data_IF_714372577868
#
_entry.id   IF_714372577868
#
_cell.length_a   1.000
_cell.length_b   1.000
_cell.length_c   1.000
_cell.angle_alpha   90.00
_cell.angle_beta   90.00
_cell.angle_gamma   90.00
#
_symmetry.space_group_name_H-M   'P 1'
#
loop_
_entity.id
_entity.type
_entity.pdbx_description
1 polymer ?
#
# COMPACT_ATOMS: atom_id res chain seq x y z
N UNK A 1 32.49 25.10 -38.99
CA UNK A 1 31.96 25.33 -38.05
C UNK A 1 30.83 24.69 -38.12
N UNK A 2 30.16 24.09 -37.62
CA UNK A 2 28.85 23.33 -37.97
C UNK A 2 27.90 24.20 -38.20
N UNK A 3 27.05 24.07 -40.12
CA UNK A 3 26.16 24.77 -41.12
C UNK A 3 24.89 25.58 -39.96
N UNK A 4 24.40 26.15 -40.48
CA UNK A 4 23.02 26.61 -39.79
C UNK A 4 21.96 25.95 -39.52
N UNK A 5 22.08 24.77 -40.30
CA UNK A 5 20.88 24.09 -40.10
C UNK A 5 21.28 22.80 -39.29
N UNK A 6 22.40 22.76 -39.39
CA UNK A 6 23.27 21.37 -38.15
C UNK A 6 23.22 21.89 -37.11
N UNK A 7 23.55 23.70 -36.66
CA UNK A 7 23.13 24.15 -35.21
C UNK A 7 21.92 23.94 -34.88
N UNK A 8 21.00 24.20 -35.88
CA UNK A 8 19.52 24.68 -35.56
C UNK A 8 19.32 22.81 -35.42
N UNK A 9 19.54 21.66 -35.83
CA UNK A 9 19.20 20.26 -35.46
C UNK A 9 19.75 19.90 -34.20
N UNK A 10 21.23 20.22 -34.06
CA UNK A 10 21.62 20.35 -32.86
C UNK A 10 20.74 20.69 -31.64
N UNK A 11 20.33 21.86 -31.46
CA UNK A 11 19.68 22.57 -30.55
C UNK A 11 18.11 22.19 -30.49
N UNK A 12 17.45 21.41 -31.20
CA UNK A 12 15.89 20.92 -31.48
C UNK A 12 16.49 19.59 -30.75
N UNK A 13 17.32 18.63 -30.88
CA UNK A 13 17.84 17.18 -30.34
C UNK A 13 18.19 17.53 -28.91
N UNK A 14 19.08 18.51 -28.12
CA UNK A 14 19.35 18.62 -26.76
C UNK A 14 17.91 19.35 -26.36
N UNK A 15 16.95 20.26 -26.95
CA UNK A 15 15.76 21.08 -26.52
C UNK A 15 15.07 20.02 -26.28
N UNK A 16 14.95 18.74 -26.92
CA UNK A 16 13.51 17.64 -26.49
C UNK A 16 14.29 16.93 -25.94
N UNK A 17 15.75 15.85 -25.93
CA UNK A 17 15.96 15.60 -24.61
C UNK A 17 16.04 16.10 -23.17
N UNK A 18 16.44 17.71 -23.23
CA UNK A 18 16.23 18.02 -21.90
C UNK A 18 15.18 18.45 -21.51
N UNK A 19 13.62 18.40 -22.79
CA UNK A 19 12.19 18.44 -22.17
C UNK A 19 12.02 17.12 -21.91
N UNK A 20 12.57 16.13 -22.95
CA UNK A 20 12.38 14.56 -22.21
C UNK A 20 12.66 14.08 -20.90
N UNK A 21 14.21 14.82 -20.78
CA UNK A 21 14.61 14.38 -19.13
C UNK A 21 14.05 14.63 -17.85
N UNK A 22 13.39 16.15 -18.37
CA UNK A 22 13.15 17.37 -17.53
C UNK A 22 11.35 16.35 -16.74
N UNK A 23 10.11 16.22 -17.92
CA UNK A 23 9.38 15.91 -17.42
C UNK A 23 8.82 14.12 -17.58
N UNK A 24 9.56 13.29 -17.97
CA UNK A 24 9.18 12.23 -17.85
C UNK A 24 10.87 11.21 -17.24
N UNK A 25 12.10 11.70 -17.33
CA UNK A 25 12.93 10.51 -16.29
C UNK A 25 13.65 11.16 -15.37
N UNK A 26 13.23 12.51 -15.10
CA UNK A 26 13.95 13.05 -13.79
C UNK A 26 12.71 12.44 -12.70
N UNK A 27 11.98 12.13 -13.08
CA UNK A 27 11.63 11.50 -11.36
C UNK A 27 11.47 10.43 -11.61
N UNK A 28 11.88 9.27 -12.69
CA UNK A 28 12.15 7.73 -12.39
C UNK A 28 13.75 7.82 -11.87
N UNK A 29 14.64 8.69 -12.13
CA UNK A 29 15.49 8.77 -11.62
C UNK A 29 16.02 8.91 -10.57
N UNK A 30 15.61 10.42 -10.11
CA UNK A 30 15.44 10.80 -8.55
C UNK A 30 14.52 10.24 -7.88
N UNK A 31 12.94 9.80 -8.00
CA UNK A 31 11.84 9.79 -7.17
C UNK A 31 12.04 8.20 -7.34
N UNK A 32 11.73 7.46 -8.18
CA UNK A 32 11.62 5.76 -8.18
C UNK A 32 13.05 5.00 -7.92
N UNK A 33 14.23 5.39 -8.94
CA UNK A 33 15.33 5.03 -8.30
C UNK A 33 16.13 5.37 -7.18
N UNK A 34 15.67 6.70 -6.85
CA UNK A 34 16.95 7.01 -5.61
C UNK A 34 17.86 7.62 -5.81
N UNK A 35 18.45 7.74 -7.16
CA UNK A 35 19.44 8.13 -7.86
C UNK A 35 20.14 9.79 -7.13
N UNK A 36 20.98 9.74 -6.04
CA UNK A 36 21.86 11.13 -5.76
C UNK A 36 20.97 11.11 -4.32
N UNK A 37 20.28 9.80 -3.63
CA UNK A 37 19.28 10.05 -2.23
C UNK A 37 20.27 9.95 -1.27
N UNK A 38 20.32 10.57 0.07
CA UNK A 38 20.50 10.70 0.98
C UNK A 38 19.61 9.85 1.79
N UNK A 39 20.94 8.38 2.06
CA UNK A 39 19.88 7.28 3.32
C UNK A 39 20.43 7.26 4.24
N UNK A 40 19.77 7.69 5.42
CA UNK A 40 20.23 7.63 6.87
C UNK A 40 20.51 6.37 7.52
N UNK A 41 21.41 6.75 8.51
CA UNK A 41 21.55 5.38 9.05
C UNK A 41 20.44 5.23 10.22
N UNK A 42 20.13 3.65 10.78
CA UNK A 42 18.77 3.89 11.88
C UNK A 42 19.40 4.30 13.23
N UNK A 43 20.76 4.59 13.33
CA UNK A 43 21.20 4.85 14.13
C UNK A 43 21.16 6.69 14.46
N UNK A 44 20.84 7.52 13.54
CA UNK A 44 20.36 8.57 13.67
C UNK A 44 19.32 9.20 14.34
N UNK A 45 18.15 8.07 13.94
CA UNK A 45 16.71 8.33 14.82
C UNK A 45 16.42 7.72 16.18
N UNK A 46 15.54 8.91 17.18
CA UNK A 46 15.56 8.53 18.43
C UNK A 46 14.40 7.14 18.37
N UNK A 47 14.81 5.39 18.14
CA UNK A 47 14.46 4.67 18.14
C UNK A 47 15.26 3.73 18.51
N UNK A 48 14.82 2.51 19.42
CA UNK A 48 15.83 1.00 19.74
C UNK A 48 14.60 0.21 19.26
N UNK A 49 15.14 -0.29 17.70
CA UNK A 49 14.76 -1.98 16.94
C UNK A 49 15.12 -3.01 16.90
N UNK A 50 13.86 -3.60 16.60
CA UNK A 50 14.43 -5.06 16.72
C UNK A 50 13.52 -6.00 15.75
N UNK A 51 14.01 -7.30 15.39
CA UNK A 51 13.01 -8.52 14.75
C UNK A 51 12.18 -8.82 15.76
N UNK A 52 11.06 -9.16 16.05
CA UNK A 52 10.30 -10.38 16.59
C UNK A 52 10.02 -11.53 15.43
N UNK A 53 11.19 -12.77 15.48
CA UNK A 53 11.40 -14.00 14.96
C UNK A 53 10.15 -14.85 15.33
N UNK A 54 9.56 -15.59 14.48
CA UNK A 54 8.43 -16.35 14.93
C UNK A 54 8.24 -16.90 13.27
N UNK A 55 7.99 -18.50 12.89
CA UNK A 55 7.55 -18.78 11.10
C UNK A 55 6.33 -18.20 11.35
N UNK A 56 5.94 -17.70 11.93
CA UNK A 56 3.94 -17.08 12.15
C UNK A 56 4.46 -15.58 11.59
N UNK A 57 4.58 -15.25 12.15
CA UNK A 57 5.34 -13.64 11.72
C UNK A 57 6.26 -13.87 10.10
N UNK A 58 6.22 -14.14 9.09
CA UNK A 58 7.08 -14.21 8.00
C UNK A 58 5.97 -13.25 7.02
N UNK A 59 6.58 -12.68 6.62
CA UNK A 59 5.68 -11.96 5.34
C UNK A 59 4.76 -11.61 5.43
N UNK A 60 4.48 -10.86 6.78
CA UNK A 60 3.31 -9.85 7.21
C UNK A 60 3.43 -8.49 6.44
N UNK A 61 2.27 -8.84 5.33
CA UNK A 61 2.24 -7.31 4.71
C UNK A 61 1.62 -6.33 5.08
N UNK A 62 0.44 -6.17 5.69
CA UNK A 62 -0.01 -5.47 6.12
C UNK A 62 -0.37 -6.00 7.58
N UNK A 63 -0.83 -4.71 8.87
CA UNK A 63 -1.43 -4.31 9.73
C UNK A 63 -1.74 -3.80 10.02
N UNK A 64 -2.79 -4.06 10.79
CA UNK A 64 -3.94 -3.08 11.42
C UNK A 64 -3.88 -3.33 12.94
N UNK A 65 -4.42 -1.43 13.58
CA UNK A 65 -3.68 -1.41 15.33
C UNK A 65 -5.26 -1.06 16.04
N UNK A 66 -5.77 -2.21 16.96
CA UNK A 66 -6.29 -1.73 17.82
C UNK A 66 -6.38 -0.80 19.10
N UNK A 67 -6.39 0.54 18.96
CA UNK A 67 -5.49 1.56 19.70
C UNK A 67 -5.94 1.06 21.05
N UNK A 68 -7.34 0.72 21.36
CA UNK A 68 -8.46 0.56 22.66
C UNK A 68 -7.82 -0.43 23.39
N UNK A 69 -7.66 -1.68 22.61
CA UNK A 69 -7.51 -3.29 22.80
C UNK A 69 -5.87 -3.86 23.08
N UNK A 70 -5.25 -2.60 22.84
CA UNK A 70 -3.73 -2.47 22.39
C UNK A 70 -3.80 -4.24 22.01
N UNK A 71 -4.15 -4.66 20.53
CA UNK A 71 -3.58 -5.50 20.01
C UNK A 71 -3.57 -4.93 19.22
N UNK A 72 -2.19 -5.78 17.76
CA UNK A 72 -1.61 -5.74 16.47
C UNK A 72 -2.37 -6.81 15.78
N UNK A 73 -2.80 -6.35 15.25
CA UNK A 73 -3.48 -7.69 14.19
C UNK A 73 -2.16 -7.85 13.17
N UNK A 74 -1.95 -8.60 12.06
CA UNK A 74 -0.90 -8.92 11.19
C UNK A 74 -1.61 -9.99 10.00
N UNK A 75 -1.43 -9.56 8.77
CA UNK A 75 -1.69 -10.58 7.68
C UNK A 75 -0.04 -11.12 7.47
N UNK A 76 -0.14 -12.50 7.57
CA UNK A 76 1.21 -12.89 7.54
C UNK A 76 0.86 -13.99 6.32
N UNK A 77 1.73 -14.11 5.58
CA UNK A 77 1.63 -15.04 4.42
C UNK A 77 2.86 -16.08 4.23
N UNK A 78 3.99 -16.08 5.00
CA UNK A 78 4.74 -16.81 4.86
C UNK A 78 5.97 -16.27 3.91
N UNK A 79 7.33 -16.34 4.43
CA UNK A 79 8.20 -15.78 3.05
C UNK A 79 8.59 -16.68 2.02
N UNK A 80 8.86 -18.02 2.37
CA UNK A 80 9.53 -19.23 1.20
C UNK A 80 9.29 -20.94 1.88
N UNK A 81 8.63 -21.50 1.55
CA UNK A 81 7.24 -21.24 0.48
C UNK A 81 6.35 -20.21 0.82
N UNK A 82 5.78 -19.43 -0.19
CA UNK A 82 5.33 -18.53 0.28
C UNK A 82 5.02 -17.18 -0.42
N UNK A 83 5.13 -15.85 0.06
CA UNK A 83 5.19 -15.22 -0.81
C UNK A 83 6.29 -15.11 -1.91
N UNK A 84 7.35 -15.30 -1.93
CA UNK A 84 8.04 -15.57 -2.74
C UNK A 84 7.80 -16.21 -4.07
N UNK A 85 6.50 -17.02 -3.92
CA UNK A 85 6.04 -17.77 -4.91
C UNK A 85 4.52 -17.65 -5.10
N UNK A 86 4.21 -17.12 -4.34
CA UNK A 86 2.74 -16.75 -4.75
C UNK A 86 2.38 -15.40 -4.10
N UNK A 87 2.26 -14.65 -4.82
CA UNK A 87 2.00 -13.00 -4.93
C UNK A 87 1.90 -12.13 -6.21
N UNK A 88 0.63 -12.14 -6.24
CA UNK A 88 -0.31 -11.33 -7.82
C UNK A 88 0.29 -10.22 -7.86
N UNK A 89 0.49 -9.20 -7.13
CA UNK A 89 1.12 -7.75 -6.96
C UNK A 89 2.56 -8.15 -8.08
N UNK A 90 3.35 -8.70 -7.51
CA UNK A 90 4.87 -8.69 -8.58
C UNK A 90 4.86 -10.11 -9.43
N UNK A 91 3.50 -10.68 -9.59
CA UNK A 91 3.45 -12.37 -10.47
C UNK A 91 4.72 -13.51 -10.38
N UNK A 92 4.55 -13.53 -9.26
CA UNK A 92 4.19 -14.50 -8.73
C UNK A 92 3.43 -15.64 -8.21
N UNK A 93 2.95 -16.98 -9.23
CA UNK A 93 1.67 -16.98 -9.68
C UNK A 93 1.90 -18.75 -9.50
N UNK A 94 3.01 -19.46 -8.63
CA UNK A 94 3.03 -20.77 -8.38
C UNK A 94 2.39 -20.84 -7.35
N UNK A 95 1.04 -21.70 -7.21
CA UNK A 95 0.19 -22.21 -7.11
C UNK A 95 0.63 -23.44 -5.57
N UNK A 96 1.47 -24.25 -6.43
CA UNK A 96 1.79 -25.33 -5.17
C UNK A 96 3.11 -24.96 -4.56
N UNK A 97 3.96 -23.48 -4.34
CA UNK A 97 4.94 -22.62 -3.56
C UNK A 97 4.01 -21.92 -2.81
N UNK A 98 2.54 -21.75 -2.50
CA UNK A 98 1.39 -20.90 -1.57
C UNK A 98 2.38 -21.66 -0.38
N UNK A 99 2.23 -20.85 1.31
CA UNK A 99 2.46 -21.31 2.50
C UNK A 99 1.76 -22.74 2.85
N UNK A 100 2.46 -23.66 2.93
CA UNK A 100 2.08 -24.61 4.32
C UNK A 100 1.11 -24.14 5.09
N UNK A 101 0.17 -24.57 5.40
CA UNK A 101 -1.12 -24.34 6.09
C UNK A 101 -1.81 -23.00 5.91
N UNK A 102 -1.69 -22.67 4.97
CA UNK A 102 -2.13 -21.05 4.76
C UNK A 102 -1.62 -19.79 5.47
N UNK A 103 -2.00 -18.55 4.87
CA UNK A 103 -1.73 -17.46 5.48
C UNK A 103 -2.14 -17.12 6.64
N UNK A 104 -2.27 -16.37 7.69
CA UNK A 104 -2.61 -16.42 8.97
C UNK A 104 -3.07 -14.62 9.56
N UNK A 105 -4.04 -14.72 9.66
CA UNK A 105 -4.45 -13.62 10.89
C UNK A 105 -3.82 -13.84 12.13
N UNK A 106 -2.42 -12.80 12.52
CA UNK A 106 -2.35 -12.60 13.63
C UNK A 106 -2.70 -11.69 14.42
N UNK A 107 -2.73 -12.23 15.62
CA UNK A 107 -2.43 -11.11 16.77
C UNK A 107 -1.76 -11.18 17.60
N UNK A 108 -1.33 -10.04 18.33
CA UNK A 108 -0.24 -9.61 19.03
C UNK A 108 -0.61 -8.53 20.22
N UNK A 109 -0.54 -8.96 21.72
CA UNK A 109 -1.09 -8.20 22.41
C UNK A 109 0.03 -7.05 22.84
N UNK A 110 -0.07 -6.22 22.61
CA UNK A 110 1.30 -4.53 22.42
C UNK A 110 1.85 -4.48 23.23
N UNK A 111 1.16 -4.70 24.74
CA UNK A 111 1.70 -4.14 26.26
C UNK A 111 2.03 -5.58 26.73
N UNK A 112 1.84 -6.56 26.55
CA UNK A 112 2.71 -8.18 27.39
C UNK A 112 3.94 -8.77 26.05
N UNK A 113 4.96 -7.87 26.22
CA UNK A 113 6.05 -8.92 25.18
C UNK A 113 6.42 -10.24 25.92
N UNK A 114 5.60 -10.81 26.66
CA UNK A 114 5.93 -12.03 27.09
C UNK A 114 7.44 -12.37 27.62
N UNK A 115 7.98 -13.81 28.64
CA UNK A 115 9.39 -14.16 28.42
C UNK A 115 10.20 -14.33 27.00
N UNK A 116 9.48 -14.46 25.99
CA UNK A 116 10.02 -15.25 24.72
C UNK A 116 10.12 -13.54 23.52
N UNK A 117 9.37 -12.53 23.98
CA UNK A 117 9.72 -11.34 23.42
C UNK A 117 8.81 -11.05 22.42
N UNK A 118 7.21 -12.28 22.13
CA UNK A 118 6.75 -12.55 20.89
C UNK A 118 5.25 -11.91 21.51
N UNK A 119 5.25 -11.20 22.63
CA UNK A 119 3.96 -10.46 22.60
C UNK A 119 2.50 -10.93 22.50
N UNK A 120 2.41 -12.35 23.59
CA UNK A 120 1.74 -13.52 22.77
C UNK A 120 0.90 -13.90 21.87
N UNK A 121 1.49 -13.94 21.23
CA UNK A 121 1.11 -14.29 19.52
C UNK A 121 0.27 -15.44 19.53
N UNK A 122 -0.82 -14.72 18.84
CA UNK A 122 -1.93 -16.06 18.63
C UNK A 122 -2.23 -15.71 17.14
N UNK A 123 -2.52 -17.46 16.36
CA UNK A 123 -3.79 -17.07 15.31
C UNK A 123 -4.93 -17.05 15.30
N UNK A 124 -5.41 -16.08 14.57
CA UNK A 124 -7.18 -16.21 14.13
C UNK A 124 -7.69 -17.00 13.39
N UNK A 125 -7.94 -18.09 14.11
CA UNK A 125 -8.79 -19.23 12.65
C UNK A 125 -9.97 -18.87 12.50
N UNK A 126 -10.35 -18.82 11.02
CA UNK A 126 -11.57 -18.86 10.22
C UNK A 126 -12.66 -19.57 10.43
N UNK A 127 -14.11 -18.91 10.65
CA UNK A 127 -14.99 -20.32 10.92
C UNK A 127 -16.14 -20.13 9.91
N UNK A 128 -16.61 -20.95 9.59
CA UNK A 128 -17.74 -20.81 8.42
C UNK A 128 -16.84 -20.77 6.91
N UNK A 129 -15.94 -20.41 6.43
CA UNK A 129 -15.28 -20.06 5.19
C UNK A 129 -14.81 -21.42 4.47
N UNK A 130 -15.08 -21.08 3.25
CA UNK A 130 -14.83 -21.92 2.09
C UNK A 130 -13.64 -21.55 0.89
N UNK A 131 -13.06 -21.78 1.17
CA UNK A 131 -11.52 -21.79 0.29
C UNK A 131 -11.83 -21.50 -0.95
N UNK A 132 -10.66 -21.87 -2.25
CA UNK A 132 -10.77 -21.65 -3.54
C UNK A 132 -11.26 -22.92 -3.97
N UNK A 133 -11.15 -24.39 -3.24
CA UNK A 133 -11.84 -25.39 -3.82
C UNK A 133 -13.09 -25.80 -3.01
N UNK A 134 -13.65 -24.75 -2.08
CA UNK A 134 -15.25 -24.68 -2.03
C UNK A 134 -15.05 -25.41 -0.87
N UNK A 135 -16.41 -26.19 -0.43
CA UNK A 135 -16.78 -26.64 1.15
C UNK A 135 -15.40 -27.69 1.84
N UNK A 136 -14.74 -27.06 2.71
CA UNK A 136 -13.76 -28.42 3.66
C UNK A 136 -12.17 -27.59 3.62
N UNK A 137 -12.05 -26.49 1.55
CA UNK A 137 -10.99 -25.82 2.27
C UNK A 137 -11.37 -24.50 2.43
N UNK A 138 -10.23 -24.29 4.04
CA UNK A 138 -10.38 -23.37 4.88
C UNK A 138 -8.70 -22.36 4.46
N UNK A 139 -8.36 -22.60 3.22
CA UNK A 139 -7.31 -21.34 3.29
C UNK A 139 -7.16 -19.92 2.80
N UNK A 140 -6.65 -19.14 3.14
CA UNK A 140 -6.78 -17.82 3.02
C UNK A 140 -4.97 -17.65 2.50
N UNK A 141 -5.15 -16.26 1.31
CA UNK A 141 -3.91 -16.18 0.88
C UNK A 141 -3.98 -14.74 0.75
N UNK A 142 -3.77 -13.88 2.28
CA UNK A 142 -3.82 -12.92 2.77
C UNK A 142 -2.64 -11.27 1.94
N UNK A 143 -3.23 -10.23 1.69
CA UNK A 143 -2.67 -9.21 1.33
C UNK A 143 -3.16 -8.18 2.19
N UNK A 144 -3.48 -7.29 1.43
CA UNK A 144 -4.06 -6.09 2.30
C UNK A 144 -5.62 -6.30 3.11
N UNK A 145 -5.41 -5.61 4.30
CA UNK A 145 -6.72 -5.91 4.95
C UNK A 145 -6.81 -3.77 5.96
N UNK A 146 -8.12 -4.14 5.86
CA UNK A 146 -8.67 -3.30 7.04
C UNK A 146 -9.60 -4.07 8.03
N UNK A 147 -9.58 -2.81 9.15
CA UNK A 147 -10.70 -3.44 9.91
C UNK A 147 -11.55 -2.27 10.55
N UNK A 148 -12.54 -2.34 10.98
CA UNK A 148 -13.15 -1.31 11.65
C UNK A 148 -14.50 -2.21 13.09
N UNK A 149 -14.27 -0.90 13.92
CA UNK A 149 -15.05 -1.90 15.22
C UNK A 149 -16.70 -1.23 14.71
N UNK A 150 -17.40 -2.56 14.79
CA UNK A 150 -18.48 -2.21 14.94
C UNK A 150 -19.52 -1.84 15.79
N UNK A 151 -19.86 -2.81 16.91
CA UNK A 151 -20.43 -2.26 18.13
C UNK A 151 -19.58 -2.96 19.44
N UNK A 152 -18.42 -2.28 19.85
CA UNK A 152 -18.08 -1.77 21.21
C UNK A 152 -17.04 -3.01 21.22
N UNK A 153 -17.41 -4.19 21.14
CA UNK A 153 -16.73 -5.16 21.17
C UNK A 153 -16.20 -6.06 19.56
N UNK A 154 -17.17 -6.16 18.77
CA UNK A 154 -16.90 -6.73 17.83
C UNK A 154 -15.92 -5.94 16.64
N UNK A 155 -15.07 -6.22 15.58
CA UNK A 155 -14.24 -6.35 14.71
C UNK A 155 -14.78 -6.63 13.67
N UNK A 156 -15.09 -6.10 12.58
CA UNK A 156 -15.18 -6.21 11.14
C UNK A 156 -13.26 -6.53 10.44
N UNK A 157 -13.45 -7.29 9.78
CA UNK A 157 -12.05 -7.51 9.11
C UNK A 157 -12.38 -7.74 7.48
N UNK A 158 -12.11 -6.85 6.95
CA UNK A 158 -12.25 -7.12 5.44
C UNK A 158 -10.74 -6.86 4.65
N UNK A 159 -10.58 -8.42 3.93
CA UNK A 159 -9.17 -8.45 3.44
C UNK A 159 -9.32 -8.80 2.01
N UNK A 160 -8.23 -8.40 1.56
CA UNK A 160 -7.74 -9.12 -0.06
C UNK A 160 -7.37 -10.36 0.32
N UNK A 161 -7.73 -11.62 -0.50
CA UNK A 161 -7.22 -12.81 -0.12
C UNK A 161 -7.07 -12.87 -1.88
N UNK A 162 -5.82 -13.74 -2.28
CA UNK A 162 -4.90 -13.82 -3.41
C UNK A 162 -5.34 -15.26 -3.88
N UNK A 163 -6.76 -15.61 -3.71
CA UNK A 163 -7.01 -17.37 -4.22
C UNK A 163 -6.92 -17.68 -5.11
N UNK A 164 -6.14 -18.74 -5.35
CA UNK A 164 -5.75 -19.83 -6.61
C UNK A 164 -7.05 -20.24 -7.26
N UNK A 165 -6.71 -19.68 -9.07
CA UNK A 165 -8.08 -19.83 -9.29
C UNK A 165 -8.03 -21.52 -9.82
N UNK A 166 -9.48 -21.77 -9.68
CA UNK A 166 -9.87 -23.27 -9.87
C UNK A 166 -10.87 -23.34 -11.13
N UNK A 167 -10.17 -25.02 -11.99
CA UNK A 167 -11.51 -25.54 -12.65
C UNK A 167 -12.72 -25.97 -12.17
N UNK A 168 -13.56 -26.25 -13.05
CA UNK A 168 -15.09 -26.77 -13.19
C UNK A 168 -15.15 -27.97 -11.84
N UNK A 169 -14.14 -28.50 -11.88
CA UNK A 169 -13.64 -29.99 -10.74
C UNK A 169 -12.74 -29.35 -9.83
N UNK A 170 -12.70 -27.98 -9.20
CA UNK A 170 -12.12 -27.90 -7.56
C UNK A 170 -10.38 -27.97 -7.83
N UNK A 171 -10.19 -28.74 -9.56
CA UNK A 171 -8.90 -28.71 -9.69
C UNK A 171 -8.00 -26.91 -9.33
N UNK A 172 -6.89 -27.18 -9.48
CA UNK A 172 -6.10 -25.77 -9.86
C UNK A 172 -6.02 -25.81 -11.00
N UNK A 173 -6.29 -24.45 -11.64
CA UNK A 173 -5.82 -24.38 -12.84
C UNK A 173 -4.70 -23.31 -12.73
N UNK A 174 -3.98 -23.37 -14.11
CA UNK A 174 -2.65 -22.97 -14.01
C UNK A 174 -2.72 -20.98 -14.28
N UNK A 175 -1.86 -20.35 -13.06
CA UNK A 175 -2.23 -18.92 -12.66
C UNK A 175 -1.51 -17.92 -13.45
N UNK A 176 -0.55 -18.83 -13.85
CA UNK A 176 -0.04 -17.88 -14.97
C UNK A 176 -0.28 -17.50 -16.39
N UNK A 177 -1.47 -18.04 -16.58
CA UNK A 177 -2.42 -17.97 -17.78
C UNK A 177 -3.65 -17.29 -17.31
N UNK A 178 -4.46 -17.50 -16.44
CA UNK A 178 -5.40 -16.82 -16.22
C UNK A 178 -5.52 -15.47 -15.01
N UNK A 179 -4.42 -15.53 -13.74
CA UNK A 179 -3.73 -14.90 -13.14
C UNK A 179 -5.22 -15.71 -12.03
N UNK A 180 -4.33 -14.74 -10.38
CA UNK A 180 -5.28 -15.25 -9.39
C UNK A 180 -6.86 -15.57 -9.37
N UNK A 181 -7.15 -15.85 -8.54
CA UNK A 181 -8.69 -15.66 -8.60
C UNK A 181 -9.06 -14.44 -7.59
N UNK A 182 -8.52 -13.73 -7.34
CA UNK A 182 -8.49 -13.18 -5.87
C UNK A 182 -9.95 -12.46 -5.46
N UNK A 183 -10.01 -12.71 -4.70
CA UNK A 183 -11.59 -11.91 -3.59
C UNK A 183 -11.31 -11.02 -2.52
N UNK A 184 -12.38 -10.05 -2.07
CA UNK A 184 -12.07 -9.79 -0.78
C UNK A 184 -12.92 -10.48 0.02
N UNK A 185 -12.64 -11.03 1.19
CA UNK A 185 -13.34 -11.76 2.32
C UNK A 185 -13.65 -10.67 3.77
N UNK A 186 -14.52 -11.10 3.80
CA UNK A 186 -15.08 -10.23 5.33
C UNK A 186 -15.45 -11.28 6.32
N UNK A 187 -14.93 -11.01 7.63
CA UNK A 187 -14.98 -11.91 8.60
C UNK A 187 -15.32 -10.52 9.79
N UNK A 188 -16.08 -11.52 10.80
CA UNK A 188 -16.61 -10.67 11.99
C UNK A 188 -15.59 -11.49 13.38
N UNK A 189 -15.40 -10.69 14.35
CA UNK A 189 -14.22 -11.30 15.47
C UNK A 189 -15.03 -10.60 16.74
N UNK A 190 -15.00 -11.17 18.02
CA UNK A 190 -15.15 -10.39 19.19
C UNK A 190 -13.72 -10.31 19.70
N UNK A 191 -13.52 -8.73 20.48
CA UNK A 191 -12.31 -8.46 20.91
C UNK A 191 -11.52 -9.86 22.04
N UNK A 192 -10.57 -10.02 21.73
CA UNK A 192 -10.02 -11.10 22.44
C UNK A 192 -10.48 -12.88 22.37
N UNK A 193 -11.17 -12.93 21.12
CA UNK A 193 -11.50 -14.11 20.84
C UNK A 193 -10.51 -14.62 19.69
N UNK A 194 -10.85 -15.94 19.43
CA UNK A 194 -9.29 -16.84 19.02
C UNK A 194 -9.76 -17.07 17.63
N UNK A 195 -11.10 -17.09 17.17
CA UNK A 195 -12.18 -17.08 16.00
C UNK A 195 -12.31 -16.06 15.36
N UNK A 196 -12.67 -16.14 14.32
CA UNK A 196 -13.08 -15.03 13.13
C UNK A 196 -14.22 -15.65 12.17
N UNK A 197 -15.74 -15.23 12.29
CA UNK A 197 -16.65 -15.72 11.87
C UNK A 197 -16.58 -14.63 10.16
N UNK A 198 -17.03 -15.87 9.33
CA UNK A 198 -17.20 -15.71 7.80
C UNK A 198 -18.62 -14.99 7.58
N UNK A 199 -18.34 -13.88 7.27
CA UNK A 199 -19.72 -13.10 6.62
C UNK A 199 -19.67 -13.12 5.49
N UNK A 200 -19.36 -12.63 4.25
CA UNK A 200 -19.03 -12.60 2.77
C UNK A 200 -17.63 -12.83 2.47
N UNK A 201 -18.16 -13.24 0.82
CA UNK A 201 -17.13 -13.44 0.10
C UNK A 201 -17.38 -12.60 -1.23
N UNK A 202 -16.37 -11.53 -1.83
CA UNK A 202 -16.89 -10.52 -2.70
C UNK A 202 -15.99 -10.80 -3.76
N UNK A 203 -16.40 -11.34 -5.32
CA UNK A 203 -15.78 -11.44 -6.39
C UNK A 203 -16.35 -10.33 -7.13
N UNK A 204 -15.54 -9.62 -8.19
CA UNK A 204 -15.68 -8.66 -9.35
C UNK A 204 -14.88 -8.58 -10.25
N UNK A 205 -15.99 -8.09 -11.34
CA UNK A 205 -14.67 -7.63 -12.29
C UNK A 205 -14.07 -6.36 -12.16
N UNK A 206 -14.19 -5.65 -11.41
CA UNK A 206 -14.24 -4.34 -10.90
C UNK A 206 -12.94 -4.34 -9.78
N UNK A 207 -12.79 -5.64 -9.24
CA UNK A 207 -11.54 -5.87 -8.64
C UNK A 207 -10.58 -7.26 -8.93
N UNK A 208 -9.92 -7.39 -10.02
CA UNK A 208 -9.55 -7.98 -10.64
C UNK A 208 -7.62 -8.13 -9.86
N UNK A 209 -7.09 -7.88 -10.02
CA UNK A 209 -5.73 -7.29 -8.61
C UNK A 209 -5.87 -6.60 -7.68
N UNK A 210 -6.98 -7.03 -6.44
CA UNK A 210 -6.83 -5.98 -5.09
C UNK A 210 -5.48 -6.01 -4.66
N UNK A 211 -5.25 -4.84 -3.95
CA UNK A 211 -3.76 -4.81 -3.24
C UNK A 211 -4.39 -4.43 -2.02
N UNK A 212 -5.22 -3.81 -1.59
CA UNK A 212 -5.54 -3.05 -0.32
C UNK A 212 -6.99 -2.65 -0.41
N UNK A 213 -7.67 -2.91 0.82
CA UNK A 213 -9.12 -2.06 1.35
C UNK A 213 -8.86 -1.16 2.19
N UNK A 214 -10.04 0.52 2.01
CA UNK A 214 -10.04 0.61 3.14
C UNK A 214 -11.38 0.81 3.76
N UNK A 215 -11.89 0.56 4.56
CA UNK A 215 -12.92 0.43 5.05
C UNK A 215 -14.02 1.82 5.45
N UNK A 216 -15.34 2.01 4.74
CA UNK A 216 -15.81 3.04 4.59
C UNK A 216 -17.55 3.52 5.75
N UNK A 217 -17.52 1.99 6.63
CA UNK A 217 -18.58 2.09 7.64
C UNK A 217 -19.72 1.46 6.59
N UNK A 218 -20.16 0.87 7.58
CA UNK A 218 -21.46 0.19 7.10
C UNK A 218 -21.25 -1.08 6.28
N UNK A 219 -20.16 -1.89 6.26
CA UNK A 219 -19.80 -2.67 5.31
C UNK A 219 -19.19 -2.02 4.06
N UNK A 220 -19.27 -0.96 3.35
CA UNK A 220 -18.72 -0.71 2.73
C UNK A 220 -17.58 0.01 1.96
N UNK A 221 -16.67 -0.65 1.49
CA UNK A 221 -15.16 -0.33 1.38
C UNK A 221 -14.68 0.04 -0.36
N UNK A 222 -13.55 1.25 -0.12
CA UNK A 222 -13.10 1.46 -1.64
C UNK A 222 -12.05 0.08 -1.49
N UNK A 223 -11.09 -0.68 -2.70
CA UNK A 223 -10.12 -1.13 -2.93
C UNK A 223 -9.19 -0.59 -4.09
N UNK A 224 -7.83 -0.88 -4.14
CA UNK A 224 -6.82 -0.59 -5.21
C UNK A 224 -7.04 -1.81 -5.94
N UNK A 225 -6.72 -1.55 -6.78
CA UNK A 225 -6.54 -2.30 -7.91
C UNK A 225 -4.89 -2.03 -8.55
N UNK A 226 -3.87 -2.71 -8.21
CA UNK A 226 -2.77 -2.21 -8.62
C UNK A 226 -2.35 -2.51 -10.43
N UNK A 227 -3.04 -3.56 -10.80
CA UNK A 227 -2.91 -3.44 -12.15
C UNK A 227 -3.94 -3.56 -12.99
N UNK A 228 -4.40 -2.63 -14.36
CA UNK A 228 -5.42 -3.60 -15.29
C UNK A 228 -5.16 -4.67 -15.93
N UNK A 229 -4.15 -5.44 -15.29
CA UNK A 229 -4.29 -6.82 -16.02
C UNK A 229 -3.95 -7.96 -14.92
N UNK A 230 -4.46 -9.15 -14.88
CA UNK A 230 -4.07 -9.84 -13.96
C UNK A 230 -2.72 -11.03 -14.58
N UNK A 231 -2.38 -11.02 -15.84
CA UNK A 231 -1.05 -11.69 -16.53
C UNK A 231 -0.77 -10.83 -17.29
N UNK A 232 0.16 -11.24 -18.38
CA UNK A 232 0.70 -10.76 -19.59
C UNK A 232 1.45 -9.51 -19.65
N UNK A 233 1.43 -9.15 -20.75
CA UNK A 233 2.41 -8.10 -20.82
C UNK A 233 1.52 -6.49 -20.79
N UNK A 234 0.82 -6.42 -20.45
CA UNK A 234 0.19 -5.47 -20.40
C UNK A 234 0.07 -4.72 -18.39
N UNK A 235 0.02 -6.28 -17.85
CA UNK A 235 0.16 -6.26 -16.34
C UNK A 235 1.91 -5.95 -16.24
N UNK A 236 2.40 -5.86 -16.67
CA UNK A 236 4.13 -5.73 -16.83
C UNK A 236 4.80 -4.53 -17.17
N UNK A 237 3.36 -3.56 -18.16
CA UNK A 237 3.59 -2.14 -18.51
C UNK A 237 3.34 -1.38 -17.41
N UNK A 238 2.04 -1.61 -16.87
CA UNK A 238 1.09 -1.00 -16.01
C UNK A 238 1.63 -0.07 -14.62
N UNK A 239 3.32 -0.55 -13.87
CA UNK A 239 4.05 0.14 -13.30
C UNK A 239 4.31 1.48 -14.04
N UNK A 240 4.94 1.33 -15.37
CA UNK A 240 5.28 2.24 -16.40
C UNK A 240 4.29 3.35 -16.52
N UNK A 241 3.82 2.96 -17.02
CA UNK A 241 2.61 3.66 -18.10
C UNK A 241 1.17 3.67 -17.39
N UNK A 242 1.33 3.24 -15.91
CA UNK A 242 -0.17 3.27 -15.32
C UNK A 242 -1.11 2.74 -16.10
N UNK A 243 -2.34 1.91 -14.94
CA UNK A 243 -3.73 0.97 -15.46
C UNK A 243 -4.38 0.69 -13.75
N UNK A 244 -3.97 0.90 -12.73
CA UNK A 244 -4.67 0.69 -11.48
C UNK A 244 -5.44 1.46 -11.66
N UNK A 245 -6.41 0.93 -10.52
CA UNK A 245 -7.61 1.96 -10.31
C UNK A 245 -8.03 2.24 -8.98
N UNK A 246 -9.11 2.50 -8.51
CA UNK A 246 -10.14 2.42 -7.23
C UNK A 246 -11.55 1.70 -7.35
N UNK A 247 -11.26 0.73 -7.15
CA UNK A 247 -13.09 0.24 -7.05
C UNK A 247 -14.07 0.60 -5.91
N UNK A 248 -15.09 1.12 -5.66
CA UNK A 248 -15.73 0.95 -4.42
C UNK A 248 -16.48 -0.34 -4.93
N UNK A 249 -16.89 -1.01 -3.48
CA UNK A 249 -17.71 -1.66 -3.11
C UNK A 249 -19.10 -2.03 -2.30
N UNK A 250 -20.38 -2.15 -1.92
CA UNK A 250 -20.85 -1.61 -1.08
C UNK A 250 -21.59 -3.13 -0.63
N UNK A 251 -22.26 -2.91 0.58
CA UNK A 251 -22.55 -4.44 1.51
C UNK A 251 -23.18 -5.35 0.71
N UNK A 252 -23.94 -5.16 -0.65
CA UNK A 252 -24.06 -6.76 -1.36
C UNK A 252 -23.22 -7.16 -2.16
N UNK A 253 -21.93 -6.83 -2.14
CA UNK A 253 -20.28 -7.01 -2.39
C UNK A 253 -20.68 -6.42 -4.33
N UNK A 254 -21.46 -5.52 -4.74
CA UNK A 254 -21.64 -5.37 -5.66
C UNK A 254 -20.40 -3.81 -5.78
N UNK A 255 -19.53 -4.10 -7.03
CA UNK A 255 -18.57 -2.97 -7.13
C UNK A 255 -18.59 -2.32 -8.19
N UNK A 256 -17.81 -1.01 -8.73
CA UNK A 256 -18.09 -0.03 -10.03
C UNK A 256 -16.30 0.56 -9.79
N UNK A 257 -15.87 0.91 -10.21
CA UNK A 257 -14.37 1.77 -10.89
C UNK A 257 -15.03 3.21 -9.94
N UNK A 258 -14.15 3.52 -8.87
CA UNK A 258 -14.24 4.98 -8.25
C UNK A 258 -13.30 5.84 -8.61
N UNK A 259 -12.26 5.29 -9.46
CA UNK A 259 -11.37 6.23 -9.86
C UNK A 259 -10.65 5.28 -10.74
N UNK A 260 -10.39 5.89 -12.30
CA UNK A 260 -9.75 5.38 -13.35
C UNK A 260 -8.49 5.49 -13.74
N UNK A 261 -8.56 7.22 -13.26
CA UNK A 261 -7.28 7.54 -13.71
C UNK A 261 -7.54 8.88 -14.97
N UNK A 262 -8.06 8.45 -15.22
CA UNK A 262 -9.27 9.44 -16.62
C UNK A 262 -10.06 10.75 -16.76
N UNK A 263 -10.39 11.10 -15.01
CA UNK A 263 -11.14 11.56 -14.82
C UNK A 263 -10.68 13.15 -15.17
N UNK A 264 -11.91 13.96 -15.16
CA UNK A 264 -11.86 15.50 -15.49
C UNK A 264 -11.19 16.24 -14.44
N UNK A 265 -9.94 17.40 -14.98
CA UNK A 265 -9.56 17.59 -13.71
C UNK A 265 -10.83 19.01 -13.29
N UNK A 266 -10.99 18.59 -12.17
CA UNK A 266 -12.55 19.73 -11.96
C UNK A 266 -11.44 20.88 -11.65
N UNK A 267 -12.03 22.22 -12.12
CA UNK A 267 -11.51 23.57 -12.57
C UNK A 267 -12.13 23.96 -10.92
N UNK A 268 -11.48 25.13 -9.67
CA UNK A 268 -12.19 25.87 -9.06
C UNK A 268 -12.58 26.63 -10.03
N UNK A 269 -13.89 26.63 -9.35
CA UNK A 269 -14.50 28.29 -9.80
C UNK A 269 -13.67 29.35 -10.32
N UNK A 270 -14.62 30.04 -10.82
CA UNK A 270 -12.91 31.65 -11.24
C UNK A 270 -13.06 32.20 -9.55
N UNK A 271 -14.42 32.53 -9.33
CA UNK A 271 -14.06 33.07 -7.97
C UNK A 271 -13.54 32.62 -6.57
N UNK A 272 -12.91 31.49 -6.83
CA UNK A 272 -11.74 30.10 -5.87
C UNK A 272 -10.87 30.58 -6.61
N UNK A 273 -10.16 31.01 -7.31
CA UNK A 273 -8.75 30.59 -8.09
C UNK A 273 -8.26 32.13 -7.85
N UNK A 274 -7.67 31.84 -7.10
CA UNK A 274 -5.99 32.56 -6.99
C UNK A 274 -5.44 33.39 -8.08
N UNK A 275 -4.97 34.42 -8.20
CA UNK A 275 -4.31 34.51 -9.43
C UNK A 275 -3.32 34.41 -9.69
N UNK A 276 -2.56 32.95 -10.33
CA UNK A 276 -1.78 32.69 -10.70
C UNK A 276 -0.38 33.14 -11.44
N UNK A 277 0.66 33.61 -11.26
CA UNK A 277 1.70 33.94 -12.47
C UNK A 277 1.68 33.46 -13.79
N UNK A 278 1.54 34.54 -14.68
CA UNK A 278 1.48 33.84 -16.27
C UNK A 278 2.11 33.06 -16.52
N UNK A 279 3.05 32.79 -16.43
CA UNK A 279 4.09 31.36 -16.64
C UNK A 279 3.28 30.15 -16.17
N UNK A 280 2.57 30.00 -14.88
CA UNK A 280 2.09 28.81 -14.60
C UNK A 280 0.51 28.83 -15.59
N UNK A 281 -0.21 29.47 -15.97
CA UNK A 281 -1.19 29.70 -17.22
C UNK A 281 -0.67 28.73 -18.04
N UNK A 282 0.41 29.24 -18.72
CA UNK A 282 0.94 28.37 -19.74
C UNK A 282 1.78 27.39 -19.84
N UNK A 283 2.03 26.78 -18.71
CA UNK A 283 2.58 25.79 -18.17
C UNK A 283 1.22 24.62 -18.32
N UNK A 284 0.22 24.94 -17.78
CA UNK A 284 -1.32 24.14 -17.70
C UNK A 284 -1.65 24.06 -18.51
N UNK A 285 -1.63 24.97 -19.91
CA UNK A 285 -1.95 25.29 -20.73
C UNK A 285 -1.32 23.44 -21.91
N UNK A 286 0.12 24.01 -21.78
CA UNK A 286 1.21 22.62 -22.08
C UNK A 286 0.68 21.38 -21.52
N UNK A 287 0.61 21.39 -20.16
CA UNK A 287 -0.05 20.36 -19.73
C UNK A 287 -1.19 19.42 -19.65
N UNK A 288 -2.32 20.31 -20.42
CA UNK A 288 -3.29 19.99 -20.90
C UNK A 288 -3.32 19.66 -22.07
N UNK A 289 -2.35 19.64 -22.96
CA UNK A 289 -1.85 18.88 -23.87
C UNK A 289 -0.99 17.34 -23.87
N UNK A 290 -0.55 17.08 -22.51
CA UNK A 290 0.15 15.84 -22.39
C UNK A 290 -1.51 15.08 -22.03
N UNK A 291 -0.82 13.59 -22.53
CA UNK A 291 -1.74 12.26 -21.72
C UNK A 291 -2.01 12.56 -19.97
N UNK A 292 -2.85 12.16 -19.48
CA UNK A 292 -2.77 12.13 -17.93
C UNK A 292 -2.05 11.04 -17.56
N UNK A 293 -1.06 11.14 -16.91
CA UNK A 293 -0.98 9.85 -16.19
C UNK A 293 -1.86 9.17 -15.12
N UNK A 294 -2.39 7.80 -15.94
CA UNK A 294 -3.02 7.05 -14.92
C UNK A 294 -2.33 6.66 -13.97
N UNK A 295 -3.28 6.20 -12.61
CA UNK A 295 -2.32 5.53 -11.98
C UNK A 295 -1.37 4.53 -11.68
N UNK A 296 -0.38 4.32 -11.14
CA UNK A 296 0.74 3.68 -11.44
C UNK A 296 1.11 3.18 -9.92
N UNK A 297 0.71 1.95 -10.19
CA UNK A 297 0.74 0.95 -8.92
C UNK A 297 -0.15 1.54 -7.66
N UNK A 298 -1.23 1.68 -7.73
CA UNK A 298 -1.79 2.58 -6.26
C UNK A 298 -1.86 1.20 -5.25
N UNK A 299 -1.41 1.71 -4.35
CA UNK A 299 -0.81 0.16 -3.18
C UNK A 299 -1.82 0.57 -2.02
N UNK A 300 -1.36 0.39 -1.12
CA UNK A 300 -2.33 0.31 0.18
C UNK A 300 -2.77 2.07 0.45
N UNK A 301 -4.45 2.14 0.00
CA UNK A 301 -5.07 2.96 0.46
C UNK A 301 -5.44 3.05 1.73
N UNK A 302 -5.94 4.23 2.40
CA UNK A 302 -6.59 4.28 3.64
C UNK A 302 -7.39 5.29 3.74
N UNK A 303 -8.01 5.24 4.44
CA UNK A 303 -9.81 6.63 4.74
C UNK A 303 -8.78 7.29 6.16
N UNK A 304 -8.98 8.31 5.98
CA UNK A 304 -8.46 8.80 7.15
C UNK A 304 -9.39 9.54 8.18
N UNK A 305 -9.81 10.17 9.36
CA UNK A 305 -10.29 10.49 10.14
C UNK A 305 -11.55 12.09 9.93
N UNK A 306 -10.56 12.78 9.13
CA UNK A 306 -11.75 13.43 8.12
C UNK A 306 -11.83 13.07 6.90
N UNK A 307 -12.29 11.57 6.63
CA UNK A 307 -13.44 10.74 5.91
C UNK A 307 -12.41 11.16 4.26
N UNK A 308 -11.57 11.64 4.16
CA UNK A 308 -10.37 11.49 3.02
C UNK A 308 -9.78 10.29 2.99
N UNK A 309 -9.68 9.80 1.65
CA UNK A 309 -9.15 8.90 0.99
C UNK A 309 -7.69 9.37 0.64
N UNK A 310 -6.65 8.23 1.13
CA UNK A 310 -5.26 8.53 1.18
C UNK A 310 -4.83 7.39 0.36
N UNK A 311 -4.27 7.53 -1.18
CA UNK A 311 -3.68 6.63 -2.01
C UNK A 311 -2.45 6.61 -2.24
N UNK A 312 -1.24 6.11 -2.11
CA UNK A 312 -0.21 5.88 -1.92
C UNK A 312 0.21 5.10 -3.24
N UNK A 313 1.39 5.58 -4.27
CA UNK A 313 1.88 5.15 -4.95
C UNK A 313 3.24 4.32 -5.20
N UNK A 314 3.29 3.29 -5.03
CA UNK A 314 4.58 2.55 -5.11
C UNK A 314 5.72 2.97 -6.93
N UNK A 315 5.89 3.94 -7.10
CA UNK A 315 6.48 4.33 -8.08
C UNK A 315 6.40 5.82 -8.42
N UNK A 316 5.58 6.98 -8.30
CA UNK A 316 5.61 8.31 -8.30
C UNK A 316 6.25 8.73 -7.18
N UNK A 317 5.78 8.23 -6.17
CA UNK A 317 6.24 9.12 -4.42
C UNK A 317 5.65 10.28 -4.42
N UNK A 318 3.57 9.82 -4.86
CA UNK A 318 3.02 10.91 -4.70
C UNK A 318 1.61 9.98 -3.34
N UNK A 319 1.40 10.48 -2.84
CA UNK A 319 0.07 10.70 -1.72
C UNK A 319 -1.11 11.03 -2.70
N UNK A 320 -2.30 10.12 -3.43
CA UNK A 320 -3.46 11.49 -3.86
C UNK A 320 -4.50 11.10 -2.92
N UNK A 321 -5.17 12.22 -2.55
CA UNK A 321 -5.69 12.38 -1.50
C UNK A 321 -7.74 12.97 -2.24
N UNK A 322 -7.99 11.46 -2.21
CA UNK A 322 -9.28 11.96 -2.83
C UNK A 322 -10.30 12.51 -1.46
N UNK A 323 -11.60 12.99 -1.94
CA UNK A 323 -13.11 13.39 -1.17
C UNK A 323 -13.83 12.13 -1.69
N UNK A 324 -14.96 11.53 -1.29
CA UNK A 324 -15.92 10.46 -1.66
C UNK A 324 -16.73 11.52 -1.77
N UNK A 325 -17.66 11.47 -3.02
CA UNK A 325 -18.87 11.87 -3.76
C UNK A 325 -20.36 11.17 -3.35
N UNK A 326 -21.49 12.26 -3.44
CA UNK A 326 -22.41 11.38 -3.38
C UNK A 326 -23.11 10.26 -3.90
N UNK A 327 -22.08 9.90 -5.14
CA UNK A 327 -22.41 8.69 -5.86
C UNK A 327 -21.11 7.58 -5.63
N UNK A 328 -21.07 7.85 -4.86
CA UNK A 328 -19.42 6.79 -4.23
C UNK A 328 -18.26 6.86 -5.51
N UNK A 329 -18.66 7.87 -5.97
CA UNK A 329 -16.92 8.44 -6.64
C UNK A 329 -15.90 8.74 -5.99
N UNK A 330 -14.73 8.80 -5.87
CA UNK A 330 -13.43 9.54 -5.72
C UNK A 330 -12.86 10.26 -6.62
N UNK A 331 -13.10 11.82 -5.78
CA UNK A 331 -12.94 12.94 -6.24
C UNK A 331 -11.86 13.63 -5.74
N UNK A 332 -10.47 13.65 -6.83
CA UNK A 332 -8.82 14.15 -6.41
C UNK A 332 -9.30 15.61 -5.62
N UNK A 333 -8.91 15.76 -4.65
CA UNK A 333 -8.56 16.77 -4.01
C UNK A 333 -7.55 17.52 -3.52
N UNK A 334 -6.79 16.79 -3.23
CA UNK A 334 -5.08 17.32 -3.21
C UNK A 334 -4.12 15.73 -3.44
N UNK A 335 -2.85 16.16 -3.48
CA UNK A 335 -1.62 15.03 -3.90
C UNK A 335 -0.56 15.78 -2.72
N UNK A 336 0.49 15.44 -2.34
CA UNK A 336 0.92 15.06 -1.35
C UNK A 336 2.25 14.26 -1.96
N UNK A 337 4.21 15.21 -2.33
CA UNK A 337 4.74 14.94 -2.69
C UNK A 337 5.46 14.63 -1.47
N UNK A 338 5.69 12.83 -1.58
CA UNK A 338 6.69 12.42 -0.62
C UNK A 338 8.25 12.38 -0.75
N UNK A 339 8.30 12.32 -2.46
CA UNK A 339 9.43 11.79 -3.06
C UNK A 339 10.52 10.82 -2.84
N UNK A 340 9.60 9.71 -2.08
CA UNK A 340 9.91 8.37 -2.11
C UNK A 340 8.50 7.30 -2.84
N UNK A 341 9.03 6.55 -3.54
CA UNK A 341 7.63 5.12 -3.58
C UNK A 341 7.48 4.94 -2.47
N UNK A 342 6.56 4.47 -2.27
CA UNK A 342 5.18 4.13 -0.91
C UNK A 342 4.82 2.86 -1.23
N UNK A 343 4.27 2.16 -0.29
CA UNK A 343 3.27 1.06 0.13
C UNK A 343 2.26 1.59 0.86
N UNK A 344 2.13 0.60 1.91
CA UNK A 344 0.69 1.05 2.51
C UNK A 344 0.71 1.62 3.75
N UNK A 345 0.03 2.92 3.57
CA UNK A 345 -0.44 4.38 4.64
C UNK A 345 -1.02 4.09 5.78
N UNK A 346 -0.84 4.35 6.13
CA UNK A 346 -2.11 4.07 7.95
C UNK A 346 -2.07 5.08 8.44
N UNK A 347 -3.28 5.48 9.52
CA UNK A 347 -3.48 6.51 10.69
C UNK A 347 -3.04 6.34 11.81
N UNK A 348 -2.52 6.80 12.61
CA UNK A 348 -2.78 6.60 14.03
C UNK A 348 -3.74 7.26 14.64
N UNK A 349 -3.81 7.13 16.30
CA UNK A 349 -4.74 7.44 16.95
C UNK A 349 -5.11 8.81 17.04
N UNK A 350 -4.25 9.85 16.42
CA UNK A 350 -4.02 11.26 16.66
C UNK A 350 -4.70 12.05 15.09
N UNK A 351 -4.63 10.79 14.00
CA UNK A 351 -5.28 10.90 12.84
C UNK A 351 -3.88 11.64 11.95
N UNK A 352 -2.66 11.47 12.44
CA UNK A 352 -1.51 11.50 11.41
C UNK A 352 -1.19 10.07 10.68
N UNK A 353 -0.92 10.39 9.33
CA UNK A 353 -0.85 9.40 8.62
C UNK A 353 1.01 8.86 8.39
N UNK A 354 1.12 7.30 8.75
CA UNK A 354 2.63 6.58 8.56
C UNK A 354 2.45 6.08 7.10
N UNK A 355 3.68 5.90 6.47
CA UNK A 355 3.50 5.16 5.09
C UNK A 355 4.86 4.47 5.51
N UNK A 356 4.98 3.65 4.69
CA UNK A 356 6.30 2.73 4.80
C UNK A 356 6.77 3.27 3.12
N UNK A 357 8.03 3.39 3.09
CA UNK A 357 8.47 3.89 1.82
C UNK A 357 9.85 3.50 1.20
N UNK A 358 10.24 3.37 0.18
CA UNK A 358 10.93 2.75 -0.42
C UNK A 358 12.39 3.63 -1.02
N UNK A 359 13.68 3.73 -0.24
CA UNK A 359 14.60 4.57 -0.82
C UNK A 359 15.53 4.15 -1.22
N UNK A 360 15.73 2.91 -1.93
CA UNK A 360 16.25 2.73 -3.17
C UNK A 360 15.54 1.27 -3.98
N UNK A 361 14.64 1.62 -4.89
CA UNK A 361 13.48 0.37 -5.61
C UNK A 361 14.75 -0.34 -5.97
N UNK A 362 15.60 -0.45 -6.51
CA UNK A 362 16.43 -1.72 -6.91
C UNK A 362 16.99 -2.67 -5.98
N UNK A 363 17.25 -2.13 -4.66
CA UNK A 363 17.72 -2.51 -3.57
C UNK A 363 15.84 -3.26 -3.19
N UNK A 364 15.05 -2.70 -3.22
CA UNK A 364 14.24 -3.14 -2.97
C UNK A 364 13.76 -4.72 -3.23
N UNK A 365 13.78 -4.27 -4.92
CA UNK A 365 13.18 -6.00 -5.87
C UNK A 365 14.13 -6.73 -5.72
N UNK A 366 15.66 -6.10 -5.11
CA UNK A 366 16.75 -6.98 -5.20
C UNK A 366 16.45 -7.96 -4.16
N UNK A 367 15.96 -7.66 -3.17
CA UNK A 367 15.80 -7.80 -1.43
C UNK A 367 13.93 -8.95 -1.19
N UNK A 368 13.27 -8.38 -2.69
CA UNK A 368 11.95 -9.01 -2.84
C UNK A 368 12.29 -10.51 -3.68
N UNK A 369 13.35 -10.97 -4.22
CA UNK A 369 13.80 -12.25 -4.86
C UNK A 369 14.50 -12.75 -4.36
N UNK A 370 15.39 -11.92 -3.07
CA UNK A 370 16.02 -13.26 -2.43
C UNK A 370 15.81 -12.30 -0.68
N UNK A 371 14.69 -12.72 -0.46
CA UNK A 371 14.65 -12.45 1.34
C UNK A 371 15.28 -12.64 2.28
N UNK A 372 16.23 -13.57 2.15
CA UNK A 372 17.35 -14.58 3.33
C UNK A 372 18.67 -13.53 2.92
N UNK A 373 18.71 -13.34 1.89
CA UNK A 373 20.06 -12.53 2.15
C UNK A 373 20.03 -10.91 1.17
N UNK A 374 21.24 -10.47 1.80
CA UNK A 374 20.81 -8.97 1.89
C UNK A 374 20.62 -7.74 2.34
N UNK A 375 20.42 -6.55 2.37
CA UNK A 375 19.42 -5.30 3.12
C UNK A 375 19.28 -4.46 1.85
N UNK A 376 17.99 -4.35 1.88
CA UNK A 376 17.01 -2.89 1.43
C UNK A 376 17.07 -1.90 2.43
N UNK A 377 17.27 -0.43 2.02
CA UNK A 377 17.02 0.25 2.62
C UNK A 377 15.36 0.17 2.88
N UNK A 378 14.68 0.79 3.88
CA UNK A 378 13.62 0.79 4.25
C UNK A 378 13.37 2.52 5.12
N UNK A 379 12.15 3.21 4.71
CA UNK A 379 11.71 4.27 5.80
C UNK A 379 10.63 4.47 6.03
N UNK A 380 10.55 5.19 7.11
CA UNK A 380 9.01 5.29 7.89
C UNK A 380 9.03 7.11 7.33
N UNK A 381 7.96 7.03 6.93
CA UNK A 381 7.12 8.67 6.78
C UNK A 381 6.25 9.12 7.52
N UNK A 382 6.08 10.15 8.10
CA UNK A 382 4.97 10.30 8.59
C UNK A 382 4.33 12.21 7.77
N UNK A 383 3.19 11.97 7.79
CA UNK A 383 2.32 12.73 7.38
C UNK A 383 1.17 13.79 8.34
N UNK A 384 1.50 14.99 8.24
CA UNK A 384 0.83 15.74 9.53
C UNK A 384 -0.11 16.89 8.56
N UNK A 385 -0.87 16.42 8.51
CA UNK A 385 -2.09 17.66 8.16
C UNK A 385 -1.91 19.04 9.14
N UNK A 386 -2.14 20.06 8.53
CA UNK A 386 -1.65 21.38 9.21
C UNK A 386 -3.19 21.92 8.64
N UNK A 387 -3.71 22.82 9.02
CA UNK A 387 -4.90 23.65 8.61
C UNK A 387 -4.82 24.98 9.36
N UNK A 388 -4.51 25.55 8.35
CA UNK A 388 -4.35 27.01 8.39
C UNK A 388 -5.99 27.73 8.43
N UNK A 389 -6.67 28.06 9.01
CA UNK A 389 -8.21 28.71 9.57
C UNK A 389 -8.09 29.72 8.71
N UNK A 390 -7.22 30.86 8.78
CA UNK A 390 -7.67 32.03 8.45
C UNK A 390 -6.66 32.30 6.97
N UNK A 391 -6.23 31.39 6.43
CA UNK A 391 -5.95 31.14 4.90
C UNK A 391 -6.94 30.06 4.33
N UNK A 392 -7.84 29.30 5.00
CA UNK A 392 -8.90 28.32 4.31
C UNK A 392 -7.59 27.36 3.36
N UNK A 393 -6.59 27.22 4.19
CA UNK A 393 -5.65 26.40 3.37
C UNK A 393 -5.34 25.24 4.03
N UNK A 394 -5.24 24.10 3.33
CA UNK A 394 -4.84 22.76 3.80
C UNK A 394 -3.02 22.47 3.40
N UNK A 395 -2.39 22.56 4.17
CA UNK A 395 -0.65 21.45 3.82
C UNK A 395 -0.50 20.46 5.12
N UNK A 396 0.20 19.84 4.25
CA UNK A 396 1.12 18.59 4.67
C UNK A 396 2.43 18.45 4.50
N UNK A 397 2.76 18.00 5.84
CA UNK A 397 4.36 18.20 6.33
C UNK A 397 4.77 16.82 6.38
N UNK A 398 5.39 16.45 5.52
CA UNK A 398 6.26 15.29 5.67
C UNK A 398 7.22 15.00 6.26
N UNK A 399 7.32 14.19 7.03
CA UNK A 399 8.58 13.69 8.51
C UNK A 399 9.41 12.88 8.24
N UNK A 400 10.26 12.18 7.91
CA UNK A 400 11.12 10.98 8.23
C UNK A 400 11.09 10.76 9.66
N UNK A 401 10.67 9.85 9.92
CA UNK A 401 10.38 9.25 11.45
C UNK A 401 11.76 8.15 11.65
N UNK A 402 11.75 7.26 11.19
CA UNK A 402 13.20 5.90 10.82
C UNK A 402 13.49 5.73 9.47
N UNK A 403 14.92 5.39 9.11
CA UNK A 403 15.19 5.37 8.11
C UNK A 403 16.65 4.12 8.36
N UNK A 404 16.42 2.64 7.54
CA UNK A 404 17.48 2.08 7.99
C UNK A 404 18.59 1.53 6.47
N UNK A 405 19.46 2.89 6.25
CA UNK A 405 19.88 2.50 5.19
C UNK A 405 20.52 0.98 4.97
N UNK A 406 21.25 0.28 5.44
CA UNK A 406 21.83 -0.52 5.14
C UNK A 406 20.74 -2.19 5.66
N UNK A 407 19.60 -1.63 6.17
CA UNK A 407 18.69 -2.77 6.07
C UNK A 407 18.92 -3.81 7.68
N UNK A 408 19.64 -3.63 8.49
CA UNK A 408 20.29 -3.64 9.37
C UNK A 408 18.99 -4.54 10.21
N UNK A 409 17.62 -3.99 10.49
CA UNK A 409 17.05 -3.93 11.34
C UNK A 409 15.49 -4.63 10.34
N UNK A 410 15.17 -3.32 9.82
CA UNK A 410 14.22 -3.07 8.46
C UNK A 410 15.18 -4.20 6.79
N UNK A 411 13.74 -4.35 6.23
CA UNK A 411 14.20 -4.19 4.71
C UNK A 411 13.07 -4.52 4.06
N UNK A 412 12.98 -3.57 2.93
CA UNK A 412 11.94 -3.07 2.10
C UNK A 412 10.73 -3.54 2.65
N UNK A 413 10.29 -2.53 3.64
CA UNK A 413 9.14 -2.52 4.61
C UNK A 413 8.14 -2.08 3.62
N UNK A 414 7.00 -2.70 3.87
CA UNK A 414 5.45 -2.20 3.31
C UNK A 414 4.58 -1.79 3.92
N UNK A 415 4.49 -1.62 5.46
CA UNK A 415 3.63 -1.36 5.97
C UNK A 415 4.39 -0.98 7.15
N UNK A 416 3.43 -0.09 8.26
CA UNK A 416 3.94 0.71 9.47
C UNK A 416 2.49 0.83 9.99
N UNK A 417 2.20 0.71 11.52
CA UNK A 417 1.56 0.98 12.58
C UNK A 417 2.36 1.96 13.65
N UNK A 418 1.70 3.19 13.79
CA UNK A 418 2.13 3.90 14.53
C UNK A 418 1.15 3.82 16.21
N UNK A 419 1.78 3.43 17.35
CA UNK A 419 1.06 3.62 19.04
C UNK A 419 1.23 5.01 19.33
N UNK A 420 -0.05 5.81 19.04
CA UNK A 420 -0.03 6.70 19.86
C UNK A 420 0.37 6.78 21.28
N UNK A 421 -0.15 5.97 21.91
CA UNK A 421 0.13 5.89 23.16
C UNK A 421 1.81 6.05 23.78
N UNK A 422 1.98 4.82 23.44
CA UNK A 422 3.63 4.58 23.49
C UNK A 422 4.86 5.19 22.48
N UNK A 423 4.33 5.75 21.28
CA UNK A 423 5.34 6.27 20.17
C UNK A 423 6.46 4.99 19.69
N UNK A 424 5.81 3.67 20.15
CA UNK A 424 6.03 2.45 19.38
C UNK A 424 5.76 2.10 17.83
N UNK A 425 6.71 2.23 16.75
CA UNK A 425 6.28 1.86 15.61
C UNK A 425 6.42 0.22 15.57
N UNK A 426 5.23 -0.14 14.96
CA UNK A 426 5.12 -1.97 14.48
C UNK A 426 5.66 -1.86 12.77
N UNK A 427 6.42 -2.87 12.69
CA UNK A 427 6.45 -2.29 10.82
C UNK A 427 6.44 -4.12 10.10
N UNK A 428 5.88 -4.29 9.26
CA UNK A 428 5.69 -5.59 8.33
C UNK A 428 6.40 -5.22 7.23
N UNK A 429 6.69 -6.40 5.93
CA UNK A 429 7.19 -6.37 5.14
C UNK A 429 6.59 -7.52 4.27
N UNK A 430 6.49 -7.39 2.97
CA UNK A 430 5.51 -8.62 1.81
C UNK A 430 6.53 -9.87 1.99
N UNK A 431 7.65 -9.99 2.29
CA UNK A 431 8.81 -10.84 2.42
C UNK A 431 9.81 -10.74 3.84
N UNK A 432 9.46 -10.08 5.02
CA UNK A 432 10.22 -10.57 5.97
C UNK A 432 9.51 -11.47 6.90
N UNK A 433 11.39 -12.49 6.74
CA UNK A 433 11.11 -13.54 7.69
C UNK A 433 10.84 -13.20 8.97
N UNK A 434 10.15 -12.26 9.62
CA UNK A 434 9.70 -11.28 10.85
C UNK A 434 9.11 -9.95 10.54
N UNK A 435 8.56 -9.81 12.08
CA UNK A 435 7.78 -8.54 12.34
C UNK A 435 8.75 -7.98 12.96
N UNK A 436 8.43 -5.95 12.83
CA UNK A 436 9.96 -4.98 13.10
C UNK A 436 8.91 -4.13 14.38
N UNK A 437 9.28 -4.19 15.79
CA UNK A 437 9.08 -3.18 16.38
C UNK A 437 10.36 -2.32 16.71
N UNK A 438 9.70 -0.98 16.86
CA UNK A 438 10.83 -0.21 17.30
C UNK A 438 10.53 0.96 18.40
N UNK A 439 11.19 0.87 19.58
CA UNK A 439 10.56 1.68 21.10
C UNK A 439 11.29 2.84 20.52
N UNK A 440 10.67 3.92 21.09
CA UNK A 440 11.49 5.46 21.44
C UNK A 440 12.43 4.76 22.22
N UNK A 441 13.68 5.61 22.16
CA UNK A 441 14.52 5.72 23.34
C UNK A 441 13.77 6.92 24.00
N UNK A 442 14.55 6.78 24.58
CA UNK A 442 14.50 7.45 26.63
C UNK A 442 14.77 9.18 26.28
N UNK A 443 13.96 10.21 26.49
CA UNK A 443 14.15 11.14 26.08
C UNK A 443 15.87 11.22 27.37
N UNK A 444 17.21 11.74 26.86
CA UNK A 444 17.87 12.05 27.73
C UNK A 444 17.86 13.39 28.92
#
# INVERSE_FOLDING_TARGET
MPSAGTSIYLALVVAWGASFYQFYLREIFSTTLGLGRVIQSIEEFPYECRRVQHPRLEACEDLWLDDEARVLYAACAGTNPGRTQWCQAVKHLNVSGRRPGASELIALDMDDPGVDGLFNLRAIKPMGYAGAKGEGDVELDLLGFDAEILDGDTIEFTFVNERPPVGPFNNYIDASVVGANSTIDVFEMKRGADTMRHVRTIWSPNVPTPNRVAALGNGEFVVTNDHSAKVGLRMQLDPIIGGGNIAFCNLNGECHTAVSGDEPDEELPAHLRTPEPLYKEYLNKARALLPKPKLRFPNGLTRGFDNLIYLPSSLDGQIRVYAITKDNLLRLVDTIYTGYPLDNISPDARGDLYVAAFPDMRATFERMADPFNGGAPSTVLRIRKIVDVQRKKVDYRVEKVLEDKEGKVLGASTTVRHDAKTGRLWIGAAVHPYLVVCDPKPAI
#
